data_IF_558219262141
#
_entry.id   IF_558219262141
#
_cell.length_a   1.000
_cell.length_b   1.000
_cell.length_c   1.000
_cell.angle_alpha   90.00
_cell.angle_beta   90.00
_cell.angle_gamma   90.00
#
_symmetry.space_group_name_H-M   'P 1'
#
loop_
_entity.id
_entity.type
_entity.pdbx_description
1 polymer ?
#
# COMPACT_ATOMS: atom_id res chain seq x y z
N UNK A 1 20.69 6.63 6.79
CA UNK A 1 19.88 7.57 7.56
C UNK A 1 18.05 7.28 8.16
N UNK A 2 17.93 6.81 8.89
CA UNK A 2 16.09 6.79 9.13
C UNK A 2 15.65 8.02 9.69
N UNK A 3 14.88 8.35 8.33
CA UNK A 3 14.56 9.58 8.66
C UNK A 3 13.16 9.18 9.28
N UNK A 4 12.65 10.19 10.77
CA UNK A 4 11.89 10.28 11.63
C UNK A 4 10.43 11.19 11.08
N UNK A 5 9.51 11.20 10.60
CA UNK A 5 8.50 12.07 10.68
C UNK A 5 7.46 12.21 11.66
N UNK A 6 7.56 13.79 11.59
CA UNK A 6 6.74 13.55 13.13
C UNK A 6 5.21 14.17 12.66
N UNK A 7 3.93 13.08 13.39
CA UNK A 7 3.30 13.34 13.15
C UNK A 7 2.24 13.96 13.96
N UNK A 8 0.69 13.92 13.69
CA UNK A 8 0.04 15.34 14.61
C UNK A 8 0.18 14.55 16.16
N UNK A 9 0.27 15.33 17.33
CA UNK A 9 0.58 14.82 18.45
C UNK A 9 1.70 14.15 18.90
N UNK A 10 2.95 14.75 18.31
CA UNK A 10 4.12 14.58 18.54
C UNK A 10 4.62 13.02 18.51
N UNK A 11 3.65 12.19 17.74
CA UNK A 11 3.87 10.56 17.76
C UNK A 11 4.94 10.42 16.40
N UNK A 12 5.70 10.07 17.00
CA UNK A 12 7.68 10.13 15.94
C UNK A 12 6.76 8.42 15.53
N UNK A 13 6.89 8.29 14.04
CA UNK A 13 6.90 7.17 12.60
C UNK A 13 7.94 7.05 11.92
N UNK A 14 8.36 5.85 12.26
CA UNK A 14 9.85 5.81 11.32
C UNK A 14 9.25 5.12 9.83
N UNK A 15 9.80 6.39 9.21
CA UNK A 15 9.72 6.37 7.69
C UNK A 15 10.87 6.17 6.96
N UNK A 16 10.47 4.95 6.43
CA UNK A 16 11.63 4.12 5.02
C UNK A 16 11.40 4.70 3.55
N UNK A 17 12.34 4.65 2.95
CA UNK A 17 11.88 5.39 1.58
C UNK A 17 12.71 4.70 0.71
N UNK A 18 11.47 3.82 -0.09
CA UNK A 18 12.51 2.89 -0.90
C UNK A 18 12.46 3.14 -2.55
N UNK A 19 13.62 3.46 -2.72
CA UNK A 19 13.95 3.41 -4.23
C UNK A 19 14.79 5.13 -4.86
N UNK A 20 15.08 5.55 -5.64
CA UNK A 20 15.75 6.15 -5.88
C UNK A 20 14.92 7.40 -5.50
N UNK A 21 15.87 8.66 -4.85
CA UNK A 21 15.94 10.48 -4.32
C UNK A 21 14.75 10.70 -5.39
N UNK A 22 13.24 10.73 -5.40
CA UNK A 22 12.52 11.41 -6.41
C UNK A 22 13.10 12.64 -7.36
N UNK A 23 13.62 13.47 -6.11
CA UNK A 23 14.37 15.04 -6.43
C UNK A 23 15.76 14.88 -7.05
N UNK A 24 16.64 13.57 -7.30
CA UNK A 24 17.74 13.11 -8.30
C UNK A 24 16.96 12.82 -9.51
N UNK A 25 16.93 14.38 -10.40
CA UNK A 25 16.75 14.33 -11.95
C UNK A 25 17.40 13.68 -12.67
N UNK A 26 18.68 13.47 -12.30
CA UNK A 26 19.94 12.93 -12.92
C UNK A 26 20.09 11.52 -13.22
N UNK A 27 18.89 11.00 -12.23
CA UNK A 27 18.94 9.52 -11.86
C UNK A 27 17.46 8.83 -12.77
N UNK A 28 16.55 9.83 -13.68
CA UNK A 28 15.18 9.31 -13.96
C UNK A 28 15.04 9.28 -15.29
N UNK A 29 14.42 8.32 -15.80
CA UNK A 29 14.62 7.83 -17.42
C UNK A 29 13.08 8.47 -17.65
N UNK A 30 13.04 8.77 -18.97
CA UNK A 30 11.30 9.41 -19.11
C UNK A 30 10.26 8.93 -18.97
N UNK A 31 10.26 7.25 -18.51
CA UNK A 31 9.37 6.52 -18.00
C UNK A 31 8.88 6.70 -16.89
N UNK A 32 9.72 6.75 -15.75
CA UNK A 32 9.66 7.09 -14.20
C UNK A 32 9.61 8.56 -14.19
N UNK A 33 9.94 9.53 -14.87
CA UNK A 33 9.32 10.88 -14.68
C UNK A 33 7.85 10.96 -14.73
N UNK A 34 7.16 10.67 -16.33
CA UNK A 34 6.17 10.91 -16.41
C UNK A 34 4.85 9.41 -15.51
N UNK A 35 5.65 8.52 -15.53
CA UNK A 35 4.19 7.09 -14.93
C UNK A 35 4.73 6.97 -13.28
N UNK A 36 5.71 8.00 -12.90
CA UNK A 36 6.15 7.20 -11.53
C UNK A 36 5.78 7.85 -10.50
N UNK A 37 4.47 7.72 -9.44
CA UNK A 37 4.02 8.64 -8.01
C UNK A 37 4.57 7.78 -7.14
N UNK A 38 4.09 7.93 -5.96
CA UNK A 38 4.64 7.66 -4.31
C UNK A 38 3.17 7.19 -3.92
N UNK A 39 3.27 5.61 -3.40
CA UNK A 39 2.68 5.80 -2.35
C UNK A 39 3.25 5.43 -0.65
N UNK A 40 2.31 5.72 0.44
CA UNK A 40 2.74 5.92 1.78
C UNK A 40 1.96 4.88 2.16
N UNK A 41 2.70 3.84 2.84
CA UNK A 41 2.20 2.55 3.50
C UNK A 41 2.39 3.09 4.90
N UNK A 42 1.30 3.08 5.81
CA UNK A 42 1.41 3.24 7.47
C UNK A 42 1.07 1.78 8.24
N UNK A 43 1.86 1.37 9.23
CA UNK A 43 1.64 0.01 9.60
C UNK A 43 1.08 0.25 11.38
N UNK A 44 0.17 0.12 11.89
CA UNK A 44 -0.28 0.41 13.29
C UNK A 44 -0.75 -0.65 13.71
N UNK A 45 0.01 -0.92 15.21
CA UNK A 45 -0.41 -1.89 16.25
C UNK A 45 -1.95 -1.16 17.21
N UNK A 46 -2.60 -2.13 17.54
CA UNK A 46 -4.09 -1.78 17.96
C UNK A 46 -3.39 -2.19 19.20
N UNK A 47 -4.12 -2.03 20.90
CA UNK A 47 -4.30 -2.31 22.18
C UNK A 47 -4.73 -4.79 21.69
N UNK A 48 -3.27 -5.21 23.16
CA UNK A 48 -2.47 -4.81 23.61
C UNK A 48 -0.78 -4.39 23.10
N UNK A 49 -0.77 -4.17 21.98
CA UNK A 49 -0.03 -3.77 21.47
C UNK A 49 0.80 -2.83 20.22
N UNK A 50 -0.28 -1.64 21.24
CA UNK A 50 -0.18 -0.40 21.41
C UNK A 50 1.43 0.86 21.47
N UNK A 51 1.78 -0.20 22.11
CA UNK A 51 3.38 0.57 22.49
C UNK A 51 4.50 0.28 21.64
N UNK A 52 4.06 -0.52 20.24
CA UNK A 52 5.51 -0.87 19.48
C UNK A 52 4.89 0.73 18.28
N UNK A 53 6.23 1.14 17.80
CA UNK A 53 5.94 2.18 16.89
C UNK A 53 5.50 2.36 15.44
N UNK A 54 4.56 3.21 15.39
CA UNK A 54 4.30 2.98 14.07
C UNK A 54 5.29 2.89 12.76
N UNK A 55 5.07 2.01 12.16
CA UNK A 55 5.91 2.40 10.61
C UNK A 55 5.09 3.10 9.48
N UNK A 56 6.48 3.68 8.42
CA UNK A 56 5.63 4.21 7.45
C UNK A 56 6.60 3.73 6.33
N UNK A 57 6.33 3.31 5.14
CA UNK A 57 6.97 3.01 4.20
C UNK A 57 6.39 4.13 2.77
N UNK A 58 7.78 4.78 2.23
CA UNK A 58 7.24 5.63 0.78
C UNK A 58 7.67 4.45 -0.56
N UNK A 59 6.94 4.24 -1.09
CA UNK A 59 7.45 3.22 -2.36
C UNK A 59 6.91 4.16 -3.47
N UNK A 60 7.82 3.65 -4.86
CA UNK A 60 7.09 4.42 -5.78
C UNK A 60 6.14 3.14 -6.59
N UNK A 61 5.30 3.74 -7.34
CA UNK A 61 4.33 2.73 -8.13
C UNK A 61 4.40 3.76 -9.65
N UNK A 62 4.41 2.83 -10.78
CA UNK A 62 4.08 3.00 -11.96
C UNK A 62 3.00 2.64 -12.29
N UNK A 63 1.79 1.98 -12.14
CA UNK A 63 0.27 1.91 -11.81
C UNK A 63 -0.55 1.02 -10.95
N UNK A 64 -2.10 1.82 -10.55
CA UNK A 64 -2.36 0.95 -9.36
C UNK A 64 -3.31 0.21 -10.04
N UNK A 65 -3.05 -1.68 -9.69
CA UNK A 65 -3.91 -2.40 -9.82
C UNK A 65 -4.71 -2.18 -8.62
N UNK A 66 -6.32 -2.08 -9.69
CA UNK A 66 -7.68 -2.06 -8.72
C UNK A 66 -8.46 -3.67 -8.60
N UNK A 67 -9.08 -3.78 -7.69
CA UNK A 67 -9.66 -4.76 -7.55
C UNK A 67 -11.04 -4.38 -7.93
N UNK A 68 -11.63 -4.97 -8.60
CA UNK A 68 -13.46 -5.02 -9.38
C UNK A 68 -13.86 -5.61 -8.44
N UNK A 69 -13.55 -6.85 -8.27
CA UNK A 69 -14.02 -8.14 -7.81
C UNK A 69 -15.00 -8.25 -6.80
N UNK A 70 -14.38 -7.32 -6.15
CA UNK A 70 -15.21 -6.93 -4.71
C UNK A 70 -16.28 -6.62 -4.60
N UNK A 71 -17.31 -6.97 -2.99
CA UNK A 71 -18.17 -6.43 -3.13
C UNK A 71 -18.55 -5.01 -2.47
N UNK A 72 -19.75 -4.42 -3.68
CA UNK A 72 -20.04 -3.09 -3.34
C UNK A 72 -19.15 -1.83 -4.26
N UNK A 73 -18.20 -2.64 -5.42
CA UNK A 73 -17.20 -1.77 -5.78
C UNK A 73 -18.22 -1.89 -7.51
N UNK A 74 -18.76 -0.66 -8.08
CA UNK A 74 -19.37 -0.34 -8.79
C UNK A 74 -18.77 0.63 -10.05
N UNK A 75 -18.02 1.41 -9.10
CA UNK A 75 -17.59 3.02 -10.03
C UNK A 75 -15.82 2.89 -9.99
N UNK A 76 -15.37 3.50 -10.65
CA UNK A 76 -13.87 3.71 -10.22
C UNK A 76 -13.50 4.24 -8.91
N UNK A 77 -14.12 4.93 -8.35
CA UNK A 77 -14.01 5.89 -7.35
C UNK A 77 -13.97 5.04 -5.73
N UNK A 78 -15.19 3.83 -6.22
CA UNK A 78 -15.50 2.96 -5.45
C UNK A 78 -14.24 1.70 -5.23
N UNK A 79 -13.49 1.43 -6.15
CA UNK A 79 -12.34 0.40 -6.60
C UNK A 79 -11.33 1.41 -5.89
N UNK A 80 -11.07 2.71 -6.47
CA UNK A 80 -10.02 3.88 -5.41
C UNK A 80 -10.04 3.54 -4.09
N UNK A 81 -11.37 3.81 -3.35
CA UNK A 81 -11.68 3.86 -2.27
C UNK A 81 -11.18 2.25 -1.80
N UNK A 82 -11.47 1.43 -2.25
CA UNK A 82 -11.28 -0.15 -1.93
C UNK A 82 -9.94 -0.41 -1.52
N UNK A 83 -9.19 0.23 -2.69
CA UNK A 83 -7.63 -0.13 -2.92
C UNK A 83 -6.87 0.95 -1.37
N UNK A 84 -7.33 1.69 -1.06
CA UNK A 84 -6.76 2.73 0.62
C UNK A 84 -7.65 1.97 1.30
N UNK A 85 -8.54 1.21 1.50
CA UNK A 85 -9.12 0.30 2.51
C UNK A 85 -8.15 -0.42 3.68
N UNK A 86 -7.87 -0.11 4.30
CA UNK A 86 -7.41 -0.38 5.52
C UNK A 86 -7.28 -1.48 5.74
N UNK A 87 -6.41 -2.55 5.58
CA UNK A 87 -6.28 -4.22 5.57
C UNK A 87 -5.69 -4.86 7.14
N UNK A 88 -5.88 -5.83 7.46
CA UNK A 88 -5.58 -6.70 8.73
C UNK A 88 -4.09 -7.12 8.26
N UNK A 89 -3.05 -7.10 8.86
CA UNK A 89 -2.01 -7.80 8.39
C UNK A 89 -1.35 -8.61 9.78
N UNK A 90 -0.60 -9.64 9.46
CA UNK A 90 0.50 -9.49 10.39
C UNK A 90 1.74 -9.16 10.05
N UNK A 91 2.57 -8.47 11.13
CA UNK A 91 3.84 -7.93 11.00
C UNK A 91 4.68 -7.94 12.57
N UNK A 92 5.71 -8.08 12.40
CA UNK A 92 6.82 -8.51 13.43
C UNK A 92 7.38 -6.68 13.47
N UNK A 93 7.23 -5.77 14.39
CA UNK A 93 8.01 -4.78 14.90
C UNK A 93 9.22 -5.14 15.14
N UNK A 94 10.24 -4.26 15.34
CA UNK A 94 11.96 -4.00 16.01
C UNK A 94 11.48 -4.60 17.30
N UNK A 95 12.42 -5.57 17.56
CA UNK A 95 11.83 -5.65 19.25
C UNK A 95 10.84 -7.00 19.95
N UNK A 96 10.07 -7.16 18.55
CA UNK A 96 9.10 -8.51 19.34
C UNK A 96 9.72 -9.64 18.65
N UNK A 97 9.46 -10.48 19.74
CA UNK A 97 9.55 -12.04 19.39
C UNK A 97 8.95 -12.93 17.71
N UNK A 98 7.79 -12.63 17.75
CA UNK A 98 6.64 -12.92 17.03
C UNK A 98 6.17 -12.09 16.30
N UNK A 99 5.62 -12.73 14.67
CA UNK A 99 4.38 -11.41 14.16
C UNK A 99 3.64 -11.11 14.98
N UNK A 100 2.78 -9.94 15.00
CA UNK A 100 1.76 -9.14 15.81
C UNK A 100 0.55 -8.83 15.09
N UNK A 101 -0.46 -9.18 14.86
CA UNK A 101 -1.82 -8.13 14.27
C UNK A 101 -1.69 -6.94 14.17
N UNK A 102 -1.13 -6.35 13.34
CA UNK A 102 -1.00 -4.95 12.58
C UNK A 102 -2.92 -4.46 11.86
N UNK A 103 -2.53 -3.39 11.88
CA UNK A 103 -3.28 -2.62 10.82
C UNK A 103 -2.89 -1.65 9.60
N UNK A 104 -2.73 -1.92 8.44
CA UNK A 104 -2.11 -1.08 7.17
C UNK A 104 -2.80 -0.57 6.52
N UNK A 105 -2.80 0.95 6.29
CA UNK A 105 -3.31 1.55 5.05
C UNK A 105 -2.09 1.91 4.18
N UNK A 106 -2.69 2.13 3.15
CA UNK A 106 -1.86 2.63 1.82
C UNK A 106 -2.63 3.59 1.08
N UNK A 107 -1.82 4.85 1.15
CA UNK A 107 -2.57 6.18 0.50
C UNK A 107 -1.79 6.42 -0.67
N UNK A 108 -1.84 7.41 -1.75
CA UNK A 108 -1.39 8.30 -2.79
C UNK A 108 -0.52 9.41 -2.13
N UNK A 109 0.49 9.12 -1.78
CA UNK A 109 1.97 10.72 -1.39
C UNK A 109 1.91 11.13 -2.37
N UNK A 110 2.19 10.85 -3.33
CA UNK A 110 2.63 11.95 -4.84
C UNK A 110 1.90 11.23 -6.32
N UNK A 111 1.49 11.66 -6.60
CA UNK A 111 0.51 11.29 -7.61
C UNK A 111 1.55 11.57 -8.98
N UNK A 112 1.35 10.63 -10.45
CA UNK A 112 2.24 10.83 -11.53
C UNK A 112 1.73 11.84 -11.96
N UNK A 113 2.47 12.09 -13.35
CA UNK A 113 1.85 13.01 -14.67
C UNK A 113 0.91 12.57 -15.41
N UNK A 114 1.25 10.96 -15.48
CA UNK A 114 0.06 10.32 -16.49
C UNK A 114 -0.21 8.74 -14.69
N UNK A 115 -1.17 9.07 -14.85
CA UNK A 115 -2.08 7.77 -14.11
C UNK A 115 -2.03 6.62 -14.74
N UNK A 116 -1.33 5.58 -14.18
CA UNK A 116 -1.84 4.29 -15.31
C UNK A 116 -3.01 3.65 -14.14
N UNK A 117 -4.40 2.83 -14.36
CA UNK A 117 -5.03 2.17 -13.67
C UNK A 117 -5.37 0.71 -14.66
N UNK A 118 -5.44 -0.38 -13.61
CA UNK A 118 -5.54 -1.85 -14.32
C UNK A 118 -6.29 -2.27 -13.27
N UNK A 119 -7.55 -2.88 -14.00
CA UNK A 119 -8.85 -3.07 -13.28
C UNK A 119 -8.57 -4.49 -13.53
N UNK A 120 -8.56 -5.26 -12.36
CA UNK A 120 -8.22 -6.99 -11.98
C UNK A 120 -9.74 -7.43 -12.70
N UNK A 121 -10.02 -7.67 -13.76
CA UNK A 121 -11.31 -8.40 -14.11
C UNK A 121 -11.20 -9.56 -14.29
N UNK A 122 -10.16 -10.64 -13.77
CA UNK A 122 -9.89 -11.84 -13.42
C UNK A 122 -9.52 -12.68 -11.90
N UNK A 123 -10.55 -13.29 -11.39
CA UNK A 123 -10.58 -13.82 -10.36
C UNK A 123 -10.20 -15.39 -10.46
N UNK A 124 -9.86 -16.13 -9.09
CA UNK A 124 -9.65 -17.58 -9.24
C UNK A 124 -10.97 -18.12 -8.08
N UNK A 125 -11.28 -18.86 -8.61
CA UNK A 125 -12.18 -19.66 -7.58
C UNK A 125 -11.94 -20.75 -7.32
N UNK A 126 -11.45 -21.38 -5.76
CA UNK A 126 -11.11 -22.93 -5.44
C UNK A 126 -12.67 -23.33 -4.78
N UNK A 127 -13.10 -24.72 -5.28
CA UNK A 127 -14.02 -25.14 -4.40
C UNK A 127 -13.23 -26.15 -3.87
N UNK A 128 -13.84 -26.11 -2.29
CA UNK A 128 -13.26 -27.49 -1.00
C UNK A 128 -13.60 -28.85 -2.19
N UNK A 129 -14.31 -28.98 -3.14
CA UNK A 129 -14.33 -29.99 -3.62
C UNK A 129 -12.93 -30.72 -4.91
N UNK A 130 -12.12 -29.48 -4.64
CA UNK A 130 -10.59 -29.75 -5.33
C UNK A 130 -10.73 -29.24 -7.15
N UNK A 131 -12.10 -28.45 -7.21
CA UNK A 131 -11.83 -28.21 -8.42
C UNK A 131 -12.03 -26.64 -8.05
N UNK A 132 -10.80 -25.94 -9.09
CA UNK A 132 -10.73 -24.41 -9.37
C UNK A 132 -10.23 -23.73 -10.81
N UNK A 133 -11.40 -22.88 -10.88
CA UNK A 133 -11.52 -21.95 -12.42
C UNK A 133 -11.11 -20.69 -12.55
N UNK A 134 -10.88 -20.00 -13.59
CA UNK A 134 -10.63 -18.47 -13.60
C UNK A 134 -11.91 -18.23 -13.87
N UNK A 135 -12.84 -17.11 -13.79
CA UNK A 135 -13.41 -16.35 -13.96
C UNK A 135 -13.22 -15.24 -15.03
N UNK A 136 -13.87 -14.40 -15.79
CA UNK A 136 -13.91 -13.27 -15.75
C UNK A 136 -14.76 -12.47 -15.70
N UNK A 137 -14.77 -11.47 -15.03
CA UNK A 137 -16.14 -9.97 -14.68
C UNK A 137 -16.52 -9.11 -15.66
#
# INVERSE_FOLDING_TARGET
DEWAQVGRKNKATVTRQVGAPADDASCRSPVSAIFTGLLKSTVRFSAPHAHYKPSATIEGFNMLHLDIAAEGVSSLEEALRHHSLPENIEYKPDGAACMLPAKKDVRLYRLPEVLVLHLKRFTYTYTAAGGGGYSKL
#
